data_IF_967105201472
#
_entry.id   IF_967105201472
#
_cell.length_a   1.000
_cell.length_b   1.000
_cell.length_c   1.000
_cell.angle_alpha   90.00
_cell.angle_beta   90.00
_cell.angle_gamma   90.00
#
_symmetry.space_group_name_H-M   'P 1'
#
loop_
_entity.id
_entity.type
_entity.pdbx_description
1 polymer ?
#
# COMPACT_ATOMS: atom_id res chain seq x y z
N UNK A 1 -1.07 4.04 25.30
CA UNK A 1 0.53 4.60 24.99
C UNK A 1 1.07 2.84 25.18
N UNK A 2 1.99 2.80 24.77
CA UNK A 2 2.80 1.13 24.00
C UNK A 2 3.56 1.35 25.79
N UNK A 3 3.46 -0.47 26.30
CA UNK A 3 4.76 -0.54 27.50
C UNK A 3 5.95 -0.16 27.33
N UNK A 4 6.64 -0.05 26.10
CA UNK A 4 8.07 0.63 26.15
C UNK A 4 8.46 1.26 24.89
N UNK A 5 9.10 2.12 25.09
CA UNK A 5 9.72 2.62 23.84
C UNK A 5 10.00 1.80 22.31
N UNK A 6 9.18 2.59 20.97
CA UNK A 6 9.63 1.66 20.15
C UNK A 6 10.93 1.59 19.62
N UNK A 7 10.98 0.50 19.25
CA UNK A 7 12.58 -0.24 18.01
C UNK A 7 12.12 0.18 16.98
N UNK A 8 13.66 0.29 16.10
CA UNK A 8 13.36 0.32 14.84
C UNK A 8 12.34 -0.21 14.04
N UNK A 9 12.30 -1.75 14.70
CA UNK A 9 11.26 -2.98 14.13
C UNK A 9 9.76 -2.94 14.72
N UNK A 10 9.56 -2.05 15.91
CA UNK A 10 8.43 -1.74 16.24
C UNK A 10 7.32 -1.01 16.32
N UNK A 11 8.29 0.38 16.09
CA UNK A 11 7.81 1.91 15.66
C UNK A 11 6.87 1.54 14.38
N UNK A 12 5.52 2.11 14.36
CA UNK A 12 4.47 2.35 13.44
C UNK A 12 4.75 3.57 12.74
N UNK A 13 4.60 2.95 10.97
CA UNK A 13 4.30 3.75 10.40
C UNK A 13 3.34 4.37 9.45
N UNK A 14 3.28 5.61 9.72
CA UNK A 14 1.83 6.25 9.14
C UNK A 14 1.90 6.56 7.88
N UNK A 15 1.15 5.59 7.39
CA UNK A 15 0.97 4.70 5.53
C UNK A 15 0.12 5.91 5.50
N UNK A 16 0.21 7.11 4.21
CA UNK A 16 -0.68 7.59 3.67
C UNK A 16 -1.61 7.42 3.01
N UNK A 17 -2.97 7.43 3.03
CA UNK A 17 -4.06 6.52 2.58
C UNK A 17 -3.96 4.81 2.12
N UNK A 18 -3.51 4.26 3.28
CA UNK A 18 -3.83 3.20 4.01
C UNK A 18 -4.75 2.05 3.35
N UNK A 19 -5.47 2.84 3.33
CA UNK A 19 -6.82 1.81 3.13
C UNK A 19 -6.72 1.39 1.29
N UNK A 20 -7.19 2.99 0.89
CA UNK A 20 -7.33 2.81 -0.56
C UNK A 20 -6.14 2.48 -1.22
N UNK A 21 -4.92 2.09 -0.66
CA UNK A 21 -3.85 1.52 -1.09
C UNK A 21 -4.00 -0.35 -1.04
N UNK A 22 -4.53 -0.46 -0.03
CA UNK A 22 -4.72 -2.18 0.46
C UNK A 22 -5.69 -2.37 -0.55
N UNK A 23 -6.61 -2.11 -0.81
CA UNK A 23 -7.62 -1.97 -1.94
C UNK A 23 -7.51 -2.16 -3.08
N UNK A 24 -6.33 -1.01 -3.84
CA UNK A 24 -5.37 -1.17 -5.11
C UNK A 24 -5.10 -3.12 -5.02
N UNK A 25 -4.00 -3.30 -3.58
CA UNK A 25 -3.65 -4.44 -3.86
C UNK A 25 -4.33 -5.56 -3.75
N UNK A 26 -5.30 -5.62 -3.48
CA UNK A 26 -6.92 -7.07 -3.54
C UNK A 26 -7.11 -7.01 -4.65
N UNK A 27 -7.42 -5.79 -5.33
CA UNK A 27 -7.92 -5.98 -6.67
C UNK A 27 -7.15 -6.61 -7.27
N UNK A 28 -5.65 -6.20 -7.24
CA UNK A 28 -4.38 -6.85 -8.36
C UNK A 28 -4.39 -8.05 -7.68
N UNK A 29 -4.14 -8.26 -6.69
CA UNK A 29 -4.56 -10.26 -6.47
C UNK A 29 -5.29 -10.94 -6.78
N UNK A 30 -6.69 -10.62 -6.86
CA UNK A 30 -7.78 -10.92 -7.35
C UNK A 30 -7.75 -11.02 -8.38
N UNK A 31 -7.43 -10.53 -9.61
CA UNK A 31 -6.85 -10.27 -10.86
C UNK A 31 -5.73 -11.89 -11.24
N UNK A 32 -4.86 -11.69 -10.31
CA UNK A 32 -4.19 -12.95 -10.25
C UNK A 32 -4.35 -14.22 -9.95
N UNK A 33 -5.37 -14.35 -9.07
CA UNK A 33 -6.61 -15.84 -8.60
C UNK A 33 -7.75 -16.11 -9.95
N UNK A 34 -7.91 -14.71 -10.18
CA UNK A 34 -8.75 -14.85 -11.66
C UNK A 34 -8.02 -15.29 -12.89
N UNK A 35 -6.82 -15.45 -12.66
CA UNK A 35 -5.95 -16.02 -14.15
C UNK A 35 -6.11 -14.73 -14.88
N UNK A 36 -6.11 -13.64 -14.81
CA UNK A 36 -6.42 -12.50 -16.04
C UNK A 36 -5.18 -11.75 -15.84
N UNK A 37 -3.97 -11.45 -14.69
CA UNK A 37 -2.88 -11.08 -14.74
C UNK A 37 -1.79 -12.13 -14.50
N UNK A 38 -0.57 -11.82 -14.83
CA UNK A 38 0.51 -12.88 -14.03
C UNK A 38 0.39 -11.77 -12.38
N UNK A 39 1.23 -12.53 -11.72
CA UNK A 39 1.62 -12.65 -9.96
C UNK A 39 2.59 -11.13 -10.38
N UNK A 40 3.65 -11.21 -11.31
CA UNK A 40 4.24 -10.02 -11.64
C UNK A 40 4.04 -8.95 -12.63
N UNK A 41 2.80 -9.06 -12.76
CA UNK A 41 2.14 -7.44 -13.67
C UNK A 41 1.46 -7.38 -12.57
N UNK A 42 0.61 -7.86 -11.91
CA UNK A 42 -0.15 -7.45 -11.04
C UNK A 42 0.34 -6.86 -9.80
N UNK A 43 1.71 -7.52 -8.87
CA UNK A 43 2.72 -6.39 -8.25
C UNK A 43 2.93 -5.40 -8.50
N UNK A 44 3.80 -5.27 -9.65
CA UNK A 44 4.04 -3.66 -10.50
C UNK A 44 3.04 -2.84 -10.57
N UNK A 45 1.81 -3.42 -10.99
CA UNK A 45 0.83 -2.50 -11.54
C UNK A 45 0.31 -1.85 -10.10
N UNK A 46 0.03 -2.58 -8.70
CA UNK A 46 0.01 -2.06 -7.70
C UNK A 46 1.16 -1.11 -7.42
N UNK A 47 2.29 -1.39 -7.22
CA UNK A 47 3.11 -0.86 -7.16
C UNK A 47 2.70 0.88 -7.61
N UNK A 48 2.48 0.74 -8.97
CA UNK A 48 2.64 2.21 -9.34
C UNK A 48 1.13 2.67 -9.07
N UNK A 49 -0.25 2.05 -8.75
CA UNK A 49 -0.80 2.58 -8.27
C UNK A 49 -1.08 3.02 -6.94
N UNK A 50 -0.60 2.21 -5.82
CA UNK A 50 -0.13 2.79 -4.64
C UNK A 50 0.85 4.28 -4.52
N UNK A 51 2.08 4.43 -5.41
CA UNK A 51 3.02 5.59 -5.53
C UNK A 51 1.67 6.65 -5.72
N UNK A 52 0.65 6.71 -6.45
CA UNK A 52 0.11 8.05 -6.73
C UNK A 52 -0.38 8.10 -5.89
N UNK A 53 -1.15 7.33 -5.03
CA UNK A 53 -1.64 7.67 -3.64
C UNK A 53 -0.92 8.40 -2.48
N UNK A 54 0.22 7.68 -2.35
CA UNK A 54 1.04 8.57 -1.57
C UNK A 54 1.54 9.72 -2.04
N UNK A 55 1.88 10.12 -3.53
CA UNK A 55 1.87 11.36 -4.32
C UNK A 55 0.84 12.69 -3.73
N UNK A 56 -0.88 11.68 -3.69
CA UNK A 56 -1.91 12.63 -3.30
C UNK A 56 -1.86 12.67 -1.96
N UNK A 57 -1.22 11.72 -0.93
CA UNK A 57 -1.65 12.21 0.17
C UNK A 57 -0.29 13.29 0.58
N UNK A 58 0.81 13.27 0.17
CA UNK A 58 1.62 14.36 0.14
C UNK A 58 1.10 15.80 -0.04
N UNK A 59 0.40 15.59 -1.36
CA UNK A 59 -0.14 17.37 -1.84
C UNK A 59 -0.97 17.78 -0.61
N UNK A 60 -2.08 16.75 0.10
CA UNK A 60 -2.91 17.10 0.89
C UNK A 60 -2.38 16.92 2.73
N UNK A 61 -1.11 17.15 2.56
CA UNK A 61 -0.73 17.57 3.95
C UNK A 61 0.06 18.62 3.80
N UNK A 62 0.28 19.65 2.90
CA UNK A 62 0.35 21.00 3.05
C UNK A 62 -0.43 21.91 2.87
#
# INVERSE_FOLDING_TARGET
MTATAPTANSKGVRFGNFLQTRDIINEELEAVWAGRKSATTALNTAVQRGDQQLRRFERTQK
#
